data_IF_930422861870
#
_entry.id   IF_930422861870
#
_cell.length_a   1.000
_cell.length_b   1.000
_cell.length_c   1.000
_cell.angle_alpha   90.00
_cell.angle_beta   90.00
_cell.angle_gamma   90.00
#
_symmetry.space_group_name_H-M   'P 1'
#
loop_
_entity.id
_entity.type
_entity.pdbx_description
1 polymer ?
#
# COMPACT_ATOMS: atom_id res chain seq x y z
N UNK A 1 12.45 -31.57 -24.62
CA UNK A 1 11.90 -31.63 -23.69
C UNK A 1 11.22 -30.21 -23.37
N UNK A 2 10.32 -29.38 -23.52
CA UNK A 2 9.90 -28.19 -23.25
C UNK A 2 9.23 -28.27 -21.58
N UNK A 3 10.23 -27.01 -21.03
CA UNK A 3 9.83 -27.25 -19.40
C UNK A 3 7.77 -26.52 -19.38
N UNK A 4 7.59 -27.63 -18.75
CA UNK A 4 6.22 -27.31 -18.26
C UNK A 4 5.91 -26.01 -17.49
N UNK A 5 5.74 -24.77 -18.20
CA UNK A 5 5.23 -23.50 -17.43
C UNK A 5 3.90 -23.78 -16.96
N UNK A 6 4.05 -24.26 -15.28
CA UNK A 6 2.97 -24.39 -14.78
C UNK A 6 2.57 -22.70 -14.08
N UNK A 7 1.43 -22.52 -14.99
CA UNK A 7 0.90 -21.22 -13.97
C UNK A 7 0.37 -21.29 -12.84
N UNK A 8 1.62 -20.75 -12.11
CA UNK A 8 1.53 -20.36 -10.60
C UNK A 8 -0.21 -19.84 -10.08
N UNK A 9 -0.86 -21.01 -9.47
CA UNK A 9 -2.11 -20.03 -9.39
C UNK A 9 -1.78 -18.26 -8.46
N UNK A 10 -2.43 -17.48 -8.44
CA UNK A 10 -2.11 -16.28 -7.25
C UNK A 10 -2.35 -16.89 -5.69
N UNK A 11 -1.63 -17.10 -4.80
CA UNK A 11 -1.79 -17.38 -3.78
C UNK A 11 -3.28 -16.97 -3.41
N UNK A 12 -4.22 -17.23 -2.34
CA UNK A 12 -5.61 -16.45 -2.10
C UNK A 12 -6.02 -16.61 -1.19
N UNK A 13 -5.90 -15.13 -0.49
CA UNK A 13 -6.16 -15.20 1.18
C UNK A 13 -7.22 -16.05 1.51
N UNK A 14 -7.13 -16.80 2.97
CA UNK A 14 -7.84 -18.10 3.49
C UNK A 14 -8.76 -17.43 4.01
N UNK A 15 -9.80 -17.57 4.00
CA UNK A 15 -11.37 -17.66 5.12
C UNK A 15 -11.16 -17.09 6.29
N UNK A 16 -10.60 -17.52 7.17
CA UNK A 16 -10.07 -17.08 8.87
C UNK A 16 -9.38 -15.77 8.32
N UNK A 17 -8.48 -15.77 7.32
CA UNK A 17 -7.60 -14.66 7.20
C UNK A 17 -7.83 -13.12 6.86
N UNK A 18 -9.35 -13.27 5.66
CA UNK A 18 -10.37 -12.20 5.25
C UNK A 18 -10.79 -11.97 7.12
N UNK A 19 -11.67 -12.85 7.49
CA UNK A 19 -12.12 -12.22 8.60
C UNK A 19 -11.44 -11.41 9.33
N UNK A 20 -10.21 -12.00 9.98
CA UNK A 20 -9.09 -11.07 10.89
C UNK A 20 -8.98 -9.69 10.31
N UNK A 21 -8.81 -9.78 9.12
CA UNK A 21 -8.87 -8.52 8.43
C UNK A 21 -9.95 -7.47 8.47
N UNK A 22 -11.27 -8.17 8.27
CA UNK A 22 -12.20 -7.39 8.24
C UNK A 22 -12.42 -6.81 10.07
N UNK A 23 -12.26 -7.89 10.96
CA UNK A 23 -12.13 -7.34 12.20
C UNK A 23 -11.11 -6.14 12.79
N UNK A 24 -9.97 -6.06 12.21
CA UNK A 24 -8.73 -5.23 12.27
C UNK A 24 -9.84 -3.45 12.00
N UNK A 25 -10.72 -3.22 11.00
CA UNK A 25 -11.46 -2.27 10.61
C UNK A 25 -12.53 -2.27 10.88
N UNK A 26 -12.85 -3.24 12.15
CA UNK A 26 -14.45 -3.28 12.65
C UNK A 26 -15.07 -1.41 12.87
N UNK A 27 -16.31 -2.01 12.63
CA UNK A 27 -16.92 -0.23 13.00
C UNK A 27 -16.16 0.81 12.41
N UNK A 28 -15.34 0.68 11.32
CA UNK A 28 -14.65 1.82 10.42
C UNK A 28 -13.63 2.41 11.79
N UNK A 29 -13.08 1.59 12.26
CA UNK A 29 -11.83 1.95 13.01
C UNK A 29 -10.32 2.17 12.05
N UNK A 30 -9.79 3.04 12.39
CA UNK A 30 -8.44 3.13 11.63
C UNK A 30 -7.52 2.63 12.39
N UNK A 31 -6.65 1.61 12.24
CA UNK A 31 -5.91 0.71 13.52
C UNK A 31 -4.43 1.24 12.81
N UNK A 32 -3.62 1.88 13.93
CA UNK A 32 -2.23 2.48 14.01
C UNK A 32 -1.11 1.39 13.82
N UNK A 33 0.44 1.69 13.42
CA UNK A 33 0.99 0.89 13.15
C UNK A 33 1.18 -0.61 13.88
N UNK A 34 0.92 -0.25 15.27
CA UNK A 34 1.01 -1.34 16.19
C UNK A 34 0.06 -2.13 15.89
N UNK A 35 -1.60 -2.41 16.06
CA UNK A 35 -2.04 -3.21 15.31
C UNK A 35 -2.25 -3.73 13.99
N UNK A 36 -2.02 -2.82 13.51
CA UNK A 36 -1.55 -3.48 12.22
C UNK A 36 -0.51 -5.04 11.98
N UNK A 37 0.89 -4.45 13.07
CA UNK A 37 1.51 -5.54 13.00
C UNK A 37 1.19 -6.69 13.65
N UNK A 38 0.45 -6.50 15.15
CA UNK A 38 0.20 -7.54 15.69
C UNK A 38 -0.83 -7.96 15.18
N UNK A 39 -1.48 -7.98 14.48
CA UNK A 39 -2.59 -8.06 13.60
C UNK A 39 -1.78 -9.78 12.72
N UNK A 40 -1.14 -8.36 11.82
CA UNK A 40 -0.15 -9.51 10.95
C UNK A 40 0.39 -10.85 11.61
N UNK A 41 0.98 -11.12 12.58
CA UNK A 41 1.97 -11.68 13.70
C UNK A 41 0.76 -12.80 13.79
N UNK A 42 -0.28 -12.08 14.36
CA UNK A 42 -1.44 -13.05 14.85
C UNK A 42 -2.21 -13.73 13.63
N UNK A 43 -2.11 -13.16 12.46
CA UNK A 43 -2.49 -13.93 11.17
C UNK A 43 -1.42 -15.14 11.09
N UNK A 44 -0.56 -14.79 10.86
CA UNK A 44 1.10 -15.72 10.66
C UNK A 44 0.89 -16.80 11.68
N UNK A 45 0.44 -17.00 13.07
CA UNK A 45 0.27 -17.63 14.09
C UNK A 45 -0.85 -18.73 13.88
N UNK A 46 -2.12 -18.36 13.51
CA UNK A 46 -3.17 -19.13 13.05
C UNK A 46 -3.18 -19.39 11.96
N UNK A 47 -2.70 -19.25 10.63
CA UNK A 47 -3.29 -19.81 10.06
C UNK A 47 -1.92 -20.21 9.21
N UNK A 48 -2.35 -21.81 8.95
CA UNK A 48 -1.18 -22.55 8.56
C UNK A 48 -1.20 -22.71 7.18
N UNK A 49 0.59 -22.26 6.79
CA UNK A 49 1.13 -22.14 5.44
C UNK A 49 1.18 -20.55 5.01
N UNK A 50 0.64 -19.40 5.67
CA UNK A 50 -0.26 -18.24 4.80
C UNK A 50 1.72 -17.37 5.12
N UNK A 51 2.29 -17.52 6.27
CA UNK A 51 3.81 -16.87 6.20
C UNK A 51 4.29 -17.29 5.01
N UNK A 52 4.05 -18.27 4.36
CA UNK A 52 5.33 -18.54 3.00
C UNK A 52 5.15 -17.33 2.17
N UNK A 53 3.69 -16.52 1.95
CA UNK A 53 3.96 -15.82 1.29
C UNK A 53 3.24 -14.59 1.43
N UNK A 54 2.84 -14.12 2.19
CA UNK A 54 1.72 -13.45 3.38
C UNK A 54 2.69 -12.77 3.92
N UNK A 55 3.80 -11.43 3.78
CA UNK A 55 4.30 -10.76 3.79
C UNK A 55 3.73 -9.99 4.42
N UNK A 56 4.60 -9.00 5.75
CA UNK A 56 4.05 -7.41 6.44
C UNK A 56 3.81 -6.40 5.04
N UNK A 57 4.31 -6.44 4.08
CA UNK A 57 4.43 -5.83 3.20
C UNK A 57 2.89 -5.90 2.28
N UNK A 58 3.09 -6.94 2.14
CA UNK A 58 1.49 -7.54 1.53
C UNK A 58 0.77 -6.94 2.49
N UNK A 59 0.47 -7.65 3.61
CA UNK A 59 -0.70 -6.91 4.74
C UNK A 59 -0.80 -5.55 4.66
N UNK A 60 0.30 -4.53 4.90
CA UNK A 60 0.30 -3.21 4.93
C UNK A 60 -0.30 -2.48 3.32
N UNK A 61 0.07 -3.02 2.19
CA UNK A 61 -0.56 -2.88 1.20
C UNK A 61 -2.53 -3.06 1.14
N UNK A 62 -2.36 -4.24 1.87
CA UNK A 62 -4.02 -4.42 2.15
C UNK A 62 -4.39 -3.81 2.96
N UNK A 63 -3.90 -3.05 4.28
CA UNK A 63 -4.31 -2.38 4.68
C UNK A 63 -4.97 -0.59 4.58
N UNK A 64 -3.82 -0.26 3.75
CA UNK A 64 -3.66 0.96 2.79
C UNK A 64 -4.74 0.86 1.68
N UNK A 65 -5.24 -0.15 1.32
CA UNK A 65 -6.60 -0.10 0.35
C UNK A 65 -7.70 0.26 1.01
N UNK A 66 -7.77 -0.41 2.33
CA UNK A 66 -8.83 -0.47 2.99
C UNK A 66 -9.37 1.16 3.33
N UNK A 67 -7.77 1.39 4.26
CA UNK A 67 -8.20 3.27 4.47
C UNK A 67 -8.34 4.04 3.47
N UNK A 68 -7.82 3.71 2.41
CA UNK A 68 -8.33 5.05 1.07
C UNK A 68 -9.96 4.70 0.90
N UNK A 69 -10.24 3.66 0.58
CA UNK A 69 -11.77 3.08 0.95
C UNK A 69 -13.01 3.87 1.64
N UNK A 70 -12.72 4.12 3.32
CA UNK A 70 -13.14 4.30 4.23
C UNK A 70 -12.86 5.94 4.09
N UNK A 71 -12.51 6.71 3.19
CA UNK A 71 -12.24 7.72 3.65
C UNK A 71 -10.76 8.05 4.80
N UNK A 72 -10.16 7.37 5.20
CA UNK A 72 -9.08 7.26 6.12
C UNK A 72 -8.01 7.52 5.59
N UNK A 73 -7.65 8.66 4.99
CA UNK A 73 -6.25 9.39 4.55
C UNK A 73 -6.54 10.28 5.51
N UNK A 74 -6.71 10.26 6.78
CA UNK A 74 -5.60 11.44 7.84
C UNK A 74 -4.68 10.56 7.83
N UNK A 75 -3.63 10.99 6.43
CA UNK A 75 -2.10 11.38 7.12
C UNK A 75 -1.95 12.23 7.48
N UNK A 76 -1.04 12.67 8.37
CA UNK A 76 -0.95 13.78 8.78
C UNK A 76 -0.16 14.27 7.39
N UNK A 77 -1.21 14.91 6.44
CA UNK A 77 -0.56 14.74 5.12
C UNK A 77 0.96 15.63 5.03
N UNK A 78 1.30 14.52 3.59
CA UNK A 78 2.47 14.13 2.95
C UNK A 78 3.33 15.76 3.63
N UNK A 79 4.28 15.33 4.34
CA UNK A 79 5.25 16.59 5.08
C UNK A 79 5.44 17.63 3.90
N UNK A 80 5.35 18.83 4.60
CA UNK A 80 5.22 20.28 3.48
C UNK A 80 6.19 19.77 2.29
N UNK A 81 7.11 19.95 2.74
CA UNK A 81 8.53 19.72 1.95
C UNK A 81 8.35 18.40 0.78
N UNK A 82 7.88 17.15 1.37
CA UNK A 82 7.44 16.62 0.32
C UNK A 82 6.83 16.76 -0.93
N UNK A 83 5.20 17.61 -0.69
CA UNK A 83 4.95 18.34 -1.50
C UNK A 83 5.34 19.17 -2.16
N UNK A 84 6.01 20.18 -1.72
CA UNK A 84 6.87 20.78 -2.18
C UNK A 84 7.93 20.41 -3.44
N UNK A 85 8.57 19.46 -2.92
CA UNK A 85 9.38 18.53 -3.61
C UNK A 85 9.32 17.79 -5.10
N UNK A 86 7.63 17.41 -5.02
CA UNK A 86 6.69 16.93 -5.83
C UNK A 86 6.67 17.76 -6.80
N UNK A 87 5.91 19.08 -5.99
CA UNK A 87 5.36 20.18 -6.90
C UNK A 87 6.69 20.48 -8.26
N UNK A 88 7.81 21.05 -7.37
CA UNK A 88 8.74 21.29 -8.21
C UNK A 88 9.05 20.26 -9.35
N UNK A 89 8.88 18.89 -8.90
CA UNK A 89 9.30 17.80 -9.99
C UNK A 89 8.18 17.95 -11.28
N UNK A 90 6.91 18.03 -10.62
CA UNK A 90 6.08 18.28 -11.90
C UNK A 90 6.38 19.33 -12.50
N UNK A 91 6.47 20.73 -12.12
CA UNK A 91 6.67 21.75 -12.85
C UNK A 91 7.74 21.86 -13.91
N UNK A 92 8.91 21.18 -13.82
CA UNK A 92 10.15 20.57 -14.56
C UNK A 92 9.24 19.32 -15.49
N UNK A 93 8.51 18.28 -15.27
CA UNK A 93 7.72 17.18 -15.81
C UNK A 93 6.65 16.90 -15.48
N UNK A 94 5.29 18.17 -16.13
CA UNK A 94 4.28 17.94 -16.07
C UNK A 94 3.59 16.46 -16.37
N UNK A 95 3.98 15.36 -17.17
CA UNK A 95 3.54 14.15 -17.61
C UNK A 95 4.68 13.32 -17.24
N UNK A 96 4.78 12.91 -16.51
CA UNK A 96 5.96 11.99 -15.48
C UNK A 96 5.32 10.59 -15.69
N UNK A 97 6.38 9.43 -16.83
CA UNK A 97 5.92 8.02 -16.22
C UNK A 97 5.70 7.47 -15.13
N UNK A 98 5.36 6.30 -15.13
CA UNK A 98 5.25 5.91 -13.76
C UNK A 98 6.63 5.02 -13.07
N UNK A 99 7.87 5.16 -14.05
CA UNK A 99 9.13 4.60 -13.43
C UNK A 99 9.97 6.45 -12.96
N UNK A 100 9.43 7.56 -13.28
CA UNK A 100 9.91 8.56 -12.95
C UNK A 100 9.21 8.67 -11.42
N UNK A 101 7.60 9.03 -11.33
CA UNK A 101 7.43 8.53 -10.05
C UNK A 101 8.12 7.98 -9.36
N UNK A 102 8.00 6.34 -9.55
CA UNK A 102 9.21 5.92 -8.77
C UNK A 102 10.33 5.93 -8.37
N UNK A 103 11.05 7.03 -9.19
CA UNK A 103 12.49 7.51 -8.84
C UNK A 103 11.90 8.59 -8.07
N UNK A 104 11.12 9.45 -7.90
CA UNK A 104 11.18 10.58 -7.17
C UNK A 104 10.54 10.02 -5.45
N UNK A 105 9.82 8.48 -5.18
CA UNK A 105 9.65 8.14 -4.25
C UNK A 105 10.97 7.71 -3.90
N UNK A 106 11.32 6.83 -4.52
CA UNK A 106 12.87 6.42 -3.50
C UNK A 106 13.89 7.64 -3.48
N UNK A 107 13.59 8.87 -4.10
CA UNK A 107 14.98 9.96 -3.88
C UNK A 107 14.02 11.01 -2.72
N UNK A 108 13.05 10.82 -2.41
CA UNK A 108 12.24 11.31 -1.30
C UNK A 108 12.11 10.37 -0.33
N UNK A 109 12.61 8.72 -0.23
CA UNK A 109 12.48 8.05 0.38
C UNK A 109 10.81 8.33 1.12
N UNK A 110 9.56 7.89 0.16
CA UNK A 110 8.73 8.00 0.34
C UNK A 110 7.97 7.08 0.28
N UNK A 111 6.57 6.41 0.26
CA UNK A 111 6.00 5.30 -0.65
C UNK A 111 5.66 5.84 -2.01
N UNK A 112 5.90 5.19 -3.23
CA UNK A 112 5.44 5.42 -4.51
C UNK A 112 4.24 5.44 -4.61
N UNK A 113 2.96 5.24 -3.96
CA UNK A 113 1.64 5.50 -3.93
C UNK A 113 1.21 7.10 -3.22
N UNK A 114 2.11 7.32 -2.20
CA UNK A 114 2.07 9.25 -2.31
C UNK A 114 2.73 10.01 -3.13
N UNK A 115 3.57 9.46 -3.62
CA UNK A 115 3.93 10.29 -4.91
C UNK A 115 2.88 10.75 -6.47
N UNK A 116 2.37 9.20 -6.26
CA UNK A 116 1.62 9.60 -7.48
C UNK A 116 0.02 10.08 -6.79
N UNK A 117 -0.64 9.74 -6.29
CA UNK A 117 -1.33 10.86 -5.09
C UNK A 117 -1.71 12.04 -5.37
N UNK A 118 0.19 12.66 -4.76
CA UNK A 118 0.45 14.29 -4.86
C UNK A 118 0.20 14.72 -6.36
N UNK A 119 1.21 13.86 -7.17
CA UNK A 119 1.21 14.15 -8.40
C UNK A 119 -0.14 14.34 -9.29
N UNK A 120 -1.13 13.64 -9.17
CA UNK A 120 -2.40 13.32 -9.48
C UNK A 120 -3.13 14.84 -9.24
N UNK A 121 -2.92 15.11 -7.63
CA UNK A 121 -4.00 16.10 -7.53
C UNK A 121 -3.02 17.63 -8.09
N UNK A 122 -1.66 17.61 -8.31
CA UNK A 122 -1.35 18.75 -8.90
C UNK A 122 -1.78 18.94 -10.09
N UNK A 123 -1.77 17.71 -11.11
CA UNK A 123 -2.26 17.60 -11.99
C UNK A 123 -3.86 18.05 -12.54
N UNK A 124 -4.85 17.96 -11.12
CA UNK A 124 -5.99 18.13 -11.39
C UNK A 124 -7.08 16.86 -11.90
N UNK A 125 -6.40 15.83 -11.91
CA UNK A 125 -6.93 14.64 -12.02
C UNK A 125 -7.50 13.39 -11.21
N UNK A 126 -7.39 14.17 -10.14
CA UNK A 126 -7.96 13.80 -9.07
C UNK A 126 -9.62 13.98 -8.40
#
# INVERSE_FOLDING_TARGET
MAPQNSAQSRNKMPREGKQLRAELYRDGNIPDLAAKLEMYKYMCSQIEGISEWYTFKTHWNWCWTIEKKLGGIVYPGPAANVVAAIAAEMAACPDPTLSVLAAWARNLNVPYQVVRDIAASIAGVL
#
